data_IF_440103029590
#
_entry.id   IF_440103029590
#
_cell.length_a   1.000
_cell.length_b   1.000
_cell.length_c   1.000
_cell.angle_alpha   90.00
_cell.angle_beta   90.00
_cell.angle_gamma   90.00
#
_symmetry.space_group_name_H-M   'P 1'
#
loop_
_entity.id
_entity.type
_entity.pdbx_description
1 polymer ?
#
# COMPACT_ATOMS: atom_id res chain seq x y z
N UNK A 1 18.24 9.68 -25.92
CA UNK A 1 17.30 8.74 -24.34
C UNK A 1 17.54 9.81 -23.56
N UNK A 2 16.11 10.11 -23.55
CA UNK A 2 16.89 11.02 -21.59
C UNK A 2 16.51 9.37 -20.51
N UNK A 3 17.23 9.39 -19.49
CA UNK A 3 17.20 8.39 -18.69
C UNK A 3 16.05 8.65 -17.33
N UNK A 4 15.10 8.02 -17.36
CA UNK A 4 14.09 8.41 -16.13
C UNK A 4 14.82 8.08 -14.99
N UNK A 5 15.32 9.00 -13.87
CA UNK A 5 15.55 9.05 -12.55
C UNK A 5 14.26 9.43 -11.56
N UNK A 6 13.93 8.41 -10.80
CA UNK A 6 12.66 8.57 -10.23
C UNK A 6 13.66 9.18 -8.78
N UNK A 7 12.88 9.95 -8.19
CA UNK A 7 13.18 10.70 -7.23
C UNK A 7 12.48 10.25 -5.92
N UNK A 8 12.89 10.42 -4.72
CA UNK A 8 12.07 9.58 -3.55
C UNK A 8 10.88 10.09 -3.24
N UNK A 9 10.87 10.94 -3.64
CA UNK A 9 9.55 11.74 -3.42
C UNK A 9 8.39 10.41 -4.64
N UNK A 10 8.70 10.55 -5.47
CA UNK A 10 8.03 9.74 -6.65
C UNK A 10 8.29 8.85 -5.91
N UNK A 11 8.83 7.59 -5.79
CA UNK A 11 9.18 6.53 -5.12
C UNK A 11 7.74 6.44 -4.15
N UNK A 12 7.96 7.26 -3.14
CA UNK A 12 6.79 7.23 -2.02
C UNK A 12 5.91 7.35 -2.32
N UNK A 13 4.98 7.96 -3.52
CA UNK A 13 3.93 8.50 -4.00
C UNK A 13 3.68 7.00 -4.56
N UNK A 14 4.08 6.66 -5.49
CA UNK A 14 4.04 5.49 -5.94
C UNK A 14 3.25 4.29 -5.44
N UNK A 15 4.46 3.74 -4.15
CA UNK A 15 4.13 3.14 -3.21
C UNK A 15 3.31 3.29 -2.42
N UNK A 16 2.37 4.15 -2.24
CA UNK A 16 1.14 4.62 -1.57
C UNK A 16 -0.04 4.81 -2.37
N UNK A 17 -0.01 4.83 -3.33
CA UNK A 17 -0.74 4.51 -4.07
C UNK A 17 -0.97 3.22 -4.89
N UNK A 18 0.26 2.52 -4.98
CA UNK A 18 -0.16 0.92 -5.16
C UNK A 18 -0.95 0.43 -4.16
N UNK A 19 -0.10 0.76 -2.71
CA UNK A 19 -0.69 0.16 -1.47
C UNK A 19 -2.06 1.24 -1.09
N UNK A 20 -2.83 1.66 -1.94
CA UNK A 20 -4.46 1.82 -2.10
C UNK A 20 -5.04 1.35 -3.11
N UNK A 21 -4.70 0.30 -4.07
CA UNK A 21 -4.65 -0.53 -5.00
C UNK A 21 -5.11 0.38 -6.54
N UNK A 22 -4.30 1.35 -6.27
CA UNK A 22 -4.41 2.29 -7.65
C UNK A 22 -3.93 1.61 -9.08
N UNK A 23 -4.68 1.18 -9.99
CA UNK A 23 -3.73 0.87 -11.45
C UNK A 23 -2.83 1.77 -11.54
N UNK A 24 -1.69 0.68 -12.05
CA UNK A 24 -0.74 1.01 -12.61
C UNK A 24 -0.72 2.31 -13.74
N UNK A 25 -1.72 2.24 -14.65
CA UNK A 25 -2.01 3.05 -16.00
C UNK A 25 -2.37 4.99 -15.23
N UNK A 26 -3.18 4.27 -14.25
CA UNK A 26 -3.57 6.05 -13.78
C UNK A 26 -2.13 6.39 -12.78
N UNK A 27 -1.64 5.84 -11.87
CA UNK A 27 -0.27 5.86 -11.64
C UNK A 27 1.08 6.44 -12.57
N UNK A 28 0.95 5.99 -13.55
CA UNK A 28 2.23 6.29 -14.86
C UNK A 28 1.57 7.48 -15.26
N UNK A 29 0.23 7.64 -15.74
CA UNK A 29 -0.69 8.76 -16.00
C UNK A 29 -0.74 10.13 -15.25
N UNK A 30 -0.76 9.68 -13.75
CA UNK A 30 -0.58 10.88 -12.70
C UNK A 30 1.11 11.10 -12.72
N UNK A 31 1.99 10.52 -12.66
CA UNK A 31 3.44 10.92 -12.95
C UNK A 31 3.67 11.65 -14.09
N UNK A 32 2.86 11.14 -15.54
CA UNK A 32 3.24 11.93 -16.64
C UNK A 32 4.25 10.80 -17.17
N UNK A 33 4.22 9.94 -17.10
CA UNK A 33 5.14 8.92 -17.57
C UNK A 33 4.73 7.45 -18.36
N UNK A 34 5.36 6.99 -19.18
CA UNK A 34 4.66 5.55 -19.60
C UNK A 34 4.51 4.27 -18.57
N UNK A 35 3.63 3.93 -18.72
CA UNK A 35 3.64 2.32 -18.25
C UNK A 35 5.17 1.37 -18.20
N UNK A 36 5.37 1.30 -18.82
CA UNK A 36 6.91 0.67 -19.07
C UNK A 36 7.86 1.57 -18.22
N UNK A 37 7.95 2.48 -18.36
CA UNK A 37 8.91 3.16 -17.17
C UNK A 37 9.11 3.47 -16.38
N UNK A 38 7.21 3.21 -15.46
CA UNK A 38 6.77 2.91 -14.08
C UNK A 38 7.48 1.66 -13.58
N UNK A 39 6.55 0.39 -14.67
CA UNK A 39 7.19 -1.15 -13.91
C UNK A 39 8.52 -1.30 -13.72
N UNK A 40 9.10 -0.35 -14.68
CA UNK A 40 10.60 -0.54 -14.49
C UNK A 40 11.81 0.09 -13.86
N UNK A 41 10.97 1.32 -13.07
CA UNK A 41 11.54 2.16 -12.20
C UNK A 41 11.08 2.09 -10.81
N UNK A 42 10.05 1.62 -10.36
CA UNK A 42 8.96 1.13 -9.49
C UNK A 42 8.45 -0.07 -9.30
N UNK A 43 9.51 -1.26 -9.68
CA UNK A 43 8.69 -2.29 -9.24
C UNK A 43 8.78 -2.71 -8.13
N UNK A 44 9.64 -2.94 -7.32
CA UNK A 44 9.70 -2.88 -5.59
C UNK A 44 8.75 -1.60 -4.66
N UNK A 45 8.27 -0.62 -5.72
CA UNK A 45 7.23 -0.02 -4.59
C UNK A 45 5.81 -0.75 -5.31
N UNK A 46 5.82 -1.21 -6.65
CA UNK A 46 4.53 -1.92 -6.77
C UNK A 46 4.09 -3.02 -6.08
N UNK A 47 5.09 -4.02 -6.19
CA UNK A 47 5.23 -5.16 -5.27
C UNK A 47 5.30 -5.29 -3.83
N UNK A 48 6.20 -3.90 -3.03
CA UNK A 48 5.61 -3.50 -1.92
C UNK A 48 4.38 -3.14 -1.24
N UNK A 49 3.73 -2.00 -2.34
CA UNK A 49 3.02 -1.34 -1.65
C UNK A 49 1.66 -1.72 -1.40
N UNK A 50 0.86 -2.80 -1.46
CA UNK A 50 -0.47 -3.84 -1.11
C UNK A 50 0.22 -4.50 0.34
N UNK A 51 1.12 -5.11 0.17
CA UNK A 51 1.44 -5.67 1.63
C UNK A 51 1.91 -4.35 2.46
N UNK A 52 2.70 -3.61 2.60
CA UNK A 52 2.83 -2.57 3.85
C UNK A 52 1.80 -1.39 4.08
N UNK A 53 0.54 -1.38 2.79
CA UNK A 53 -0.84 -1.35 3.26
C UNK A 53 -1.29 -2.04 4.53
N UNK A 54 -1.32 -3.07 4.03
CA UNK A 54 -2.05 -4.24 4.87
C UNK A 54 -1.41 -4.40 5.55
N UNK A 55 -0.16 -4.62 6.30
CA UNK A 55 0.44 -4.33 7.43
C UNK A 55 -0.04 -2.88 8.91
N UNK A 56 0.35 -1.85 7.99
CA UNK A 56 -0.43 -0.70 8.64
C UNK A 56 -2.06 -0.90 9.25
N UNK A 57 -2.60 -1.19 8.24
CA UNK A 57 -3.89 -1.09 8.54
C UNK A 57 -4.08 -2.32 10.05
N UNK A 58 -3.54 -3.41 9.59
CA UNK A 58 -3.46 -4.67 10.85
C UNK A 58 -2.79 -4.27 11.96
N UNK A 59 -1.75 -3.29 12.03
CA UNK A 59 -0.99 -2.99 13.11
C UNK A 59 -2.22 -1.99 13.53
N UNK A 60 -2.82 -0.95 12.73
CA UNK A 60 -3.98 -0.10 13.44
C UNK A 60 -4.83 -0.54 14.25
N UNK A 61 -5.11 -1.69 13.26
CA UNK A 61 -6.40 -2.59 14.21
C UNK A 61 -5.76 -3.49 15.44
N UNK A 62 -4.90 -3.71 15.50
CA UNK A 62 -4.59 -4.28 16.53
C UNK A 62 -3.90 -3.43 17.68
N UNK A 63 -3.68 -2.37 17.17
CA UNK A 63 -3.65 -1.41 18.67
C UNK A 63 -4.81 -1.01 19.01
N UNK A 64 -5.65 -0.73 18.16
CA UNK A 64 -7.07 -0.49 18.83
C UNK A 64 -7.83 -1.37 19.46
N UNK A 65 -7.37 -2.64 19.17
CA UNK A 65 -7.80 -3.66 19.83
C UNK A 65 -7.38 -4.09 21.34
N UNK A 66 -6.42 -3.34 21.20
CA UNK A 66 -5.14 -3.85 22.59
C UNK A 66 -5.35 -2.59 23.28
N UNK A 67 -5.41 -1.24 22.73
CA UNK A 67 -5.19 0.18 23.62
C UNK A 67 -6.22 0.51 24.09
N UNK A 68 -7.70 0.47 22.57
CA UNK A 68 -8.86 1.55 22.90
C UNK A 68 -10.07 0.46 23.14
N UNK A 69 -10.76 0.93 23.78
CA UNK A 69 -12.43 0.45 24.13
C UNK A 69 -13.46 -0.32 22.96
N UNK A 70 -12.54 0.07 21.41
CA UNK A 70 -13.58 -0.23 20.34
C UNK A 70 -13.43 -1.49 19.89
N UNK A 71 -14.69 -2.11 19.83
CA UNK A 71 -15.11 -3.23 20.00
C UNK A 71 -15.28 -3.70 19.18
N UNK A 72 -15.43 -2.98 17.76
CA UNK A 72 -15.66 -3.62 16.38
C UNK A 72 -14.28 -4.07 15.78
N UNK A 73 -13.27 -3.44 16.56
CA UNK A 73 -11.92 -4.16 15.94
C UNK A 73 -11.59 -5.30 16.86
N UNK A 74 -11.95 -5.68 18.02
CA UNK A 74 -11.67 -6.33 18.08
C UNK A 74 -12.36 -7.67 17.96
N UNK A 75 -13.85 -7.50 17.56
CA UNK A 75 -15.05 -8.18 17.01
C UNK A 75 -13.87 -8.70 15.60
N UNK A 76 -13.43 -7.23 14.69
CA UNK A 76 -12.55 -7.95 13.45
C UNK A 76 -11.74 -8.81 13.47
N UNK A 77 -10.88 -8.74 14.50
CA UNK A 77 -9.67 -9.45 14.86
C UNK A 77 -9.93 -10.87 15.19
N UNK A 78 -10.78 -11.12 16.15
CA UNK A 78 -11.57 -12.77 16.59
C UNK A 78 -12.25 -13.10 15.42
N UNK A 79 -12.80 -12.71 14.63
CA UNK A 79 -13.23 -13.12 13.10
C UNK A 79 -12.07 -13.83 12.00
N UNK A 80 -10.95 -12.32 11.67
CA UNK A 80 -10.15 -12.68 11.15
C UNK A 80 -8.83 -13.85 11.69
N UNK A 81 -8.34 -13.70 12.67
CA UNK A 81 -7.44 -14.71 13.41
C UNK A 81 -7.64 -15.57 14.74
N UNK A 82 -9.11 -14.90 15.47
CA UNK A 82 -9.27 -16.05 16.52
C UNK A 82 -9.87 -17.44 16.11
N UNK A 83 -9.36 -18.22 15.01
CA UNK A 83 -10.26 -19.35 14.89
C UNK A 83 -11.85 -19.69 15.07
N UNK A 84 -12.73 -18.70 14.68
CA UNK A 84 -14.15 -19.43 14.84
C UNK A 84 -14.46 -18.67 13.17
N UNK A 85 -14.82 -19.70 12.82
CA UNK A 85 -15.18 -19.98 10.91
C UNK A 85 -16.96 -19.58 11.29
#
# INVERSE_FOLDING_TARGET
>A
MRRYEPTPDQRRTVKTMAGFGIPQEDIAGFLGIDTKTLRKHFREELDRGMTEANAKVAQSRFTMATQGKNVAAAIFWMKARGGRR
#
